data_IF_688071030467
#
_entry.id   IF_688071030467
#
_cell.length_a   1.000
_cell.length_b   1.000
_cell.length_c   1.000
_cell.angle_alpha   90.00
_cell.angle_beta   90.00
_cell.angle_gamma   90.00
#
_symmetry.space_group_name_H-M   'P 1'
#
loop_
_entity.id
_entity.type
_entity.pdbx_description
1 polymer ?
#
# COMPACT_ATOMS: atom_id res chain seq x y z
N UNK A 1 -41.05 0.93 35.75
CA UNK A 1 -40.22 1.40 35.61
C UNK A 1 -38.69 0.90 35.44
N UNK A 2 -38.54 0.61 34.40
CA UNK A 2 -36.93 -0.23 34.15
C UNK A 2 -36.02 0.73 34.23
N UNK A 3 -34.49 0.58 35.53
CA UNK A 3 -34.23 1.50 35.68
C UNK A 3 -33.29 1.90 34.45
N UNK A 4 -32.58 2.85 34.22
CA UNK A 4 -31.68 3.56 33.20
C UNK A 4 -30.50 2.96 32.74
N UNK A 5 -29.70 2.42 33.76
CA UNK A 5 -29.17 1.69 33.21
C UNK A 5 -29.10 0.36 32.80
N UNK A 6 -30.30 -0.52 32.65
CA UNK A 6 -30.87 -1.50 31.80
C UNK A 6 -31.58 -1.35 30.66
N UNK A 7 -31.68 0.39 29.85
CA UNK A 7 -32.24 0.53 28.96
C UNK A 7 -31.03 0.34 27.56
N UNK A 8 -29.84 0.84 28.28
CA UNK A 8 -28.61 0.44 27.37
C UNK A 8 -28.54 -0.84 26.64
N UNK A 9 -28.59 -1.86 27.57
CA UNK A 9 -27.73 -3.19 28.19
C UNK A 9 -29.07 -4.16 26.42
N UNK A 10 -27.78 -4.27 25.50
CA UNK A 10 -27.94 -4.77 24.27
C UNK A 10 -26.92 -6.17 23.99
N UNK A 11 -28.75 -7.32 23.49
CA UNK A 11 -28.23 -8.58 23.18
C UNK A 11 -26.77 -8.94 22.22
N UNK A 12 -25.89 -9.48 22.47
CA UNK A 12 -24.56 -9.90 21.78
C UNK A 12 -23.93 -8.57 21.77
N UNK A 13 -23.66 -7.79 23.07
CA UNK A 13 -22.77 -6.30 23.76
C UNK A 13 -22.19 -7.04 25.19
N UNK A 14 -21.54 -6.91 25.28
CA UNK A 14 -20.34 -7.35 27.00
C UNK A 14 -21.10 -8.35 27.24
N UNK A 15 -22.21 -8.11 28.42
CA UNK A 15 -22.81 -9.16 29.37
C UNK A 15 -24.59 -9.13 29.17
N UNK A 16 -25.15 -8.91 27.99
CA UNK A 16 -26.17 -8.86 27.08
C UNK A 16 -27.31 -8.11 27.80
N UNK A 17 -27.95 -8.58 27.79
CA UNK A 17 -29.53 -8.16 28.87
C UNK A 17 -29.13 -7.85 30.56
N UNK A 18 -27.84 -8.38 30.73
CA UNK A 18 -27.41 -8.26 32.63
C UNK A 18 -26.41 -7.11 32.38
N UNK A 19 -26.70 -6.63 33.93
CA UNK A 19 -25.44 -5.38 34.28
C UNK A 19 -23.86 -6.99 34.46
N UNK A 20 -23.39 -6.29 33.63
CA UNK A 20 -21.47 -7.07 34.29
C UNK A 20 -21.22 -7.10 36.04
N UNK A 21 -21.36 -6.12 36.45
CA UNK A 21 -21.18 -5.97 38.13
C UNK A 21 -22.02 -6.88 38.65
N UNK A 22 -23.37 -6.45 38.22
CA UNK A 22 -24.22 -7.73 39.60
C UNK A 22 -24.12 -9.34 39.07
N UNK A 23 -23.71 -9.53 37.49
CA UNK A 23 -23.06 -10.67 37.54
C UNK A 23 -21.75 -11.49 38.26
N UNK A 24 -21.08 -10.53 38.42
CA UNK A 24 -20.23 -10.79 39.05
C UNK A 24 -20.25 -10.66 40.52
N UNK A 25 -21.25 -9.91 41.09
CA UNK A 25 -21.84 -9.88 42.94
C UNK A 25 -21.02 -8.92 42.98
N UNK A 26 -20.31 -7.49 41.94
CA UNK A 26 -19.68 -6.70 42.98
C UNK A 26 -20.02 -5.50 42.60
N UNK A 27 -19.63 -4.22 43.51
CA UNK A 27 -19.80 -2.85 43.32
C UNK A 27 -19.34 -2.04 42.02
N UNK A 28 -19.88 -1.38 41.31
CA UNK A 28 -19.48 -0.54 40.75
C UNK A 28 -18.33 -0.06 40.50
N UNK A 29 -18.43 0.27 42.24
CA UNK A 29 -16.77 0.94 42.78
C UNK A 29 -15.35 -0.17 43.32
N UNK A 30 -16.42 -1.25 42.58
CA UNK A 30 -14.94 -2.56 43.52
C UNK A 30 -13.50 -2.49 42.32
N UNK A 31 -12.79 -2.42 43.15
CA UNK A 31 -11.50 -2.62 42.39
C UNK A 31 -10.90 -4.23 41.66
N UNK A 32 -10.08 -4.08 40.87
CA UNK A 32 -9.82 -5.11 40.22
C UNK A 32 -9.38 -6.53 41.32
N UNK A 33 -8.81 -6.08 42.40
CA UNK A 33 -8.44 -6.95 43.19
C UNK A 33 -9.86 -7.78 43.43
N UNK A 34 -10.67 -7.29 43.95
CA UNK A 34 -12.45 -7.71 44.40
C UNK A 34 -13.07 -8.16 42.99
N UNK A 35 -12.90 -7.59 42.12
CA UNK A 35 -13.41 -8.10 40.55
C UNK A 35 -12.65 -9.58 40.26
N UNK A 36 -11.33 -9.72 40.85
CA UNK A 36 -10.98 -10.78 40.29
C UNK A 36 -11.46 -12.34 41.65
N UNK A 37 -11.11 -11.57 42.96
CA UNK A 37 -11.91 -12.33 43.54
C UNK A 37 -12.62 -13.03 43.31
N UNK A 38 -13.94 -12.11 43.23
CA UNK A 38 -15.44 -12.56 43.03
C UNK A 38 -15.21 -13.68 41.46
N UNK A 39 -14.80 -13.31 40.78
CA UNK A 39 -14.86 -14.25 39.34
C UNK A 39 -14.08 -15.35 39.92
N UNK A 40 -13.35 -15.50 40.22
CA UNK A 40 -12.36 -16.84 40.71
C UNK A 40 -13.39 -18.02 42.10
N UNK A 41 -14.26 -17.25 42.72
CA UNK A 41 -15.34 -17.75 43.70
C UNK A 41 -16.31 -18.16 42.54
N UNK A 42 -17.06 -17.26 41.46
CA UNK A 42 -17.82 -17.79 41.19
C UNK A 42 -17.19 -18.59 39.22
N UNK A 43 -16.36 -18.53 39.53
CA UNK A 43 -15.92 -19.35 38.35
C UNK A 43 -15.21 -20.68 38.86
N UNK A 44 -15.14 -21.30 40.14
CA UNK A 44 -15.33 -22.66 40.59
C UNK A 44 -16.59 -22.57 41.28
N UNK A 45 -17.40 -21.87 41.24
CA UNK A 45 -18.98 -22.51 41.43
C UNK A 45 -19.59 -22.96 40.07
N UNK A 46 -19.34 -22.76 38.79
CA UNK A 46 -20.08 -22.50 37.12
C UNK A 46 -19.02 -23.52 36.94
N UNK A 47 -18.16 -23.92 36.93
CA UNK A 47 -17.02 -24.91 36.07
C UNK A 47 -17.63 -25.75 35.71
N UNK A 48 -17.70 -25.95 34.20
CA UNK A 48 -18.15 -27.51 33.45
C UNK A 48 -18.26 -28.69 33.67
N UNK A 49 -16.46 -28.78 34.42
CA UNK A 49 -16.37 -29.85 35.08
C UNK A 49 -16.90 -30.64 36.02
N UNK A 50 -17.77 -29.83 37.09
CA UNK A 50 -18.84 -30.28 38.22
C UNK A 50 -19.92 -30.22 37.83
N UNK A 51 -20.14 -30.28 36.76
CA UNK A 51 -21.69 -30.46 36.42
C UNK A 51 -21.60 -31.48 35.06
N UNK A 52 -20.98 -32.40 34.75
CA UNK A 52 -21.14 -32.80 33.85
C UNK A 52 -22.12 -34.38 33.74
N UNK A 53 -22.91 -34.29 33.54
CA UNK A 53 -24.32 -35.46 33.25
C UNK A 53 -25.64 -35.12 33.76
N UNK A 54 -26.11 -35.43 34.24
CA UNK A 54 -27.86 -35.28 35.23
C UNK A 54 -27.63 -34.66 36.68
N UNK A 55 -26.05 -33.88 36.69
CA UNK A 55 -25.99 -33.31 37.95
C UNK A 55 -26.93 -32.02 37.54
N UNK A 56 -27.73 -31.28 38.83
CA UNK A 56 -28.10 -30.06 38.46
C UNK A 56 -27.22 -29.04 39.04
N UNK A 57 -27.57 -28.15 38.22
CA UNK A 57 -26.77 -26.83 38.75
C UNK A 57 -26.88 -26.30 40.73
N UNK A 58 -25.83 -25.35 41.43
CA UNK A 58 -26.21 -24.68 42.17
C UNK A 58 -27.62 -24.13 42.69
N UNK A 59 -28.17 -23.91 41.50
CA UNK A 59 -29.32 -22.67 41.27
C UNK A 59 -30.44 -23.92 41.30
N UNK A 60 -30.57 -25.09 40.91
CA UNK A 60 -31.42 -25.22 40.16
C UNK A 60 -31.66 -26.36 39.06
N UNK A 61 -30.84 -25.51 38.31
CA UNK A 61 -30.86 -25.74 36.46
C UNK A 61 -30.05 -26.74 36.08
N UNK A 62 -29.90 -27.00 34.74
CA UNK A 62 -29.37 -27.87 34.09
C UNK A 62 -27.69 -27.82 33.88
N UNK A 63 -27.03 -28.96 33.24
CA UNK A 63 -25.36 -28.66 32.70
C UNK A 63 -25.26 -27.55 31.96
N UNK A 64 -26.35 -27.69 30.94
CA UNK A 64 -26.17 -26.21 30.01
C UNK A 64 -26.86 -25.14 30.79
N UNK A 65 -27.86 -24.65 31.77
CA UNK A 65 -28.04 -23.20 32.11
C UNK A 65 -25.99 -23.16 32.87
N UNK A 66 -25.36 -24.28 33.46
CA UNK A 66 -24.38 -24.17 34.35
C UNK A 66 -23.32 -23.70 33.26
N UNK A 67 -22.86 -23.98 32.36
CA UNK A 67 -22.45 -23.61 31.44
C UNK A 67 -22.57 -22.15 30.66
N UNK A 68 -23.91 -22.16 30.21
CA UNK A 68 -23.94 -20.45 29.90
C UNK A 68 -23.69 -19.17 30.74
N UNK A 69 -24.06 -19.61 32.05
CA UNK A 69 -23.43 -18.55 33.29
C UNK A 69 -22.16 -19.03 33.61
N UNK A 70 -21.10 -19.51 33.11
CA UNK A 70 -19.94 -19.78 33.42
C UNK A 70 -19.52 -18.76 32.35
N UNK A 71 -19.84 -18.47 30.93
CA UNK A 71 -19.49 -18.21 29.92
C UNK A 71 -19.68 -16.46 30.12
N UNK A 72 -21.19 -16.28 30.72
CA UNK A 72 -21.40 -14.98 31.15
C UNK A 72 -20.61 -14.45 32.07
N UNK A 73 -20.19 -15.02 33.20
CA UNK A 73 -19.30 -14.67 34.12
C UNK A 73 -17.61 -14.47 33.51
N UNK A 74 -17.14 -15.46 32.52
CA UNK A 74 -16.21 -15.23 32.12
C UNK A 74 -16.02 -13.49 31.41
N UNK A 75 -17.88 -13.42 30.34
CA UNK A 75 -17.67 -12.45 29.91
C UNK A 75 -17.43 -10.97 30.50
N UNK A 76 -18.04 -11.40 32.23
CA UNK A 76 -18.46 -10.13 32.49
C UNK A 76 -16.86 -9.57 33.49
N UNK A 77 -15.97 -10.82 33.18
CA UNK A 77 -14.69 -10.70 34.20
C UNK A 77 -13.78 -9.77 33.21
N UNK A 78 -14.09 -10.41 31.91
CA UNK A 78 -13.30 -9.95 30.50
C UNK A 78 -13.12 -8.65 30.63
N UNK A 79 -14.39 -8.06 31.01
CA UNK A 79 -14.90 -6.56 30.61
C UNK A 79 -14.86 -5.63 31.38
N UNK A 80 -14.71 -6.23 32.33
CA UNK A 80 -14.32 -5.63 33.95
C UNK A 80 -12.88 -5.31 34.50
N UNK A 81 -11.95 -6.24 34.05
CA UNK A 81 -10.77 -6.65 34.34
C UNK A 81 -9.83 -5.77 33.54
N UNK A 82 -10.46 -5.26 32.34
CA UNK A 82 -9.36 -4.23 31.23
C UNK A 82 -9.93 -2.60 31.39
N UNK A 83 -9.80 -2.04 32.04
CA UNK A 83 -9.54 -0.99 32.43
C UNK A 83 -10.52 -0.04 31.28
N UNK A 84 -9.33 0.01 29.85
CA UNK A 84 -10.11 0.78 29.34
C UNK A 84 -11.52 -0.04 28.45
N UNK A 85 -11.58 -1.05 28.39
CA UNK A 85 -13.05 -1.64 28.44
C UNK A 85 -13.97 -1.11 29.53
N UNK A 86 -13.50 -1.45 30.79
CA UNK A 86 -14.46 -0.98 32.15
C UNK A 86 -15.10 0.43 31.73
N UNK A 87 -14.13 1.21 31.02
CA UNK A 87 -14.66 2.59 31.00
C UNK A 87 -15.59 3.15 30.25
N UNK A 88 -15.25 2.08 29.10
CA UNK A 88 -16.78 2.11 27.98
C UNK A 88 -17.38 1.60 28.22
N UNK A 89 -17.40 0.36 29.08
CA UNK A 89 -19.18 -0.57 29.63
C UNK A 89 -19.60 0.73 30.86
N UNK A 90 -18.69 1.21 31.46
CA UNK A 90 -19.02 2.42 32.38
C UNK A 90 -20.14 3.68 31.71
N UNK A 91 -19.47 4.13 30.64
CA UNK A 91 -19.88 4.96 30.01
C UNK A 91 -20.89 4.48 29.17
N UNK A 92 -21.15 3.18 28.58
CA UNK A 92 -22.43 2.67 27.83
C UNK A 92 -23.39 2.61 29.04
N UNK A 93 -23.32 2.03 30.48
CA UNK A 93 -23.69 2.48 31.26
C UNK A 93 -25.24 3.44 31.45
N UNK A 94 -24.51 4.73 31.27
CA UNK A 94 -24.51 6.47 31.84
C UNK A 94 -25.07 6.69 30.65
N UNK A 95 -25.04 6.52 29.19
CA UNK A 95 -25.15 6.90 28.48
C UNK A 95 -25.75 5.73 26.82
N UNK A 96 -26.85 5.62 27.92
CA UNK A 96 -27.74 3.91 26.89
C UNK A 96 -27.78 4.51 25.32
N UNK A 97 -28.11 5.71 25.23
CA UNK A 97 -28.53 6.26 23.49
C UNK A 97 -27.77 6.17 23.17
N UNK A 98 -26.61 6.07 23.37
CA UNK A 98 -25.68 6.38 22.09
C UNK A 98 -25.30 4.92 21.42
N UNK A 99 -26.30 4.24 20.89
CA UNK A 99 -26.08 2.67 21.10
C UNK A 99 -24.54 2.65 19.74
N UNK A 100 -24.86 3.52 18.43
CA UNK A 100 -23.63 2.95 17.34
C UNK A 100 -22.25 3.51 18.37
N UNK A 101 -22.42 4.31 18.90
CA UNK A 101 -20.96 4.18 19.80
C UNK A 101 -20.44 3.07 20.48
N UNK A 102 -21.71 2.75 21.20
CA UNK A 102 -20.84 1.63 22.12
C UNK A 102 -20.54 0.67 21.39
N UNK A 103 -21.40 0.08 20.11
CA UNK A 103 -21.27 -0.80 19.21
C UNK A 103 -19.89 -0.67 18.42
N UNK A 104 -19.67 0.50 18.01
CA UNK A 104 -18.30 0.60 17.17
C UNK A 104 -16.90 0.52 18.10
N UNK A 105 -16.89 0.64 19.69
CA UNK A 105 -15.66 0.62 20.70
C UNK A 105 -15.72 -0.49 20.87
N UNK A 106 -17.03 -1.29 21.30
CA UNK A 106 -16.88 -2.75 21.93
C UNK A 106 -16.35 -4.08 20.38
N UNK A 107 -16.72 -3.41 19.17
CA UNK A 107 -16.34 -4.35 17.84
C UNK A 107 -14.88 -3.81 17.68
N UNK A 108 -14.33 -2.53 17.81
CA UNK A 108 -13.16 -2.01 17.63
C UNK A 108 -12.26 -2.77 18.27
N UNK A 109 -12.01 -3.11 19.90
CA UNK A 109 -11.78 -3.49 20.70
C UNK A 109 -11.36 -4.76 20.88
N UNK A 110 -12.44 -5.85 20.11
CA UNK A 110 -12.59 -7.38 20.25
C UNK A 110 -11.77 -7.55 18.62
N UNK A 111 -11.91 -6.87 17.57
CA UNK A 111 -12.16 -7.16 16.43
C UNK A 111 -10.82 -6.10 16.11
N UNK A 112 -10.24 -4.96 16.14
CA UNK A 112 -9.22 -4.38 15.87
C UNK A 112 -7.97 -4.99 16.18
N UNK A 113 -6.89 -5.18 14.55
CA UNK A 113 -5.79 -6.05 14.60
C UNK A 113 -4.81 -5.32 15.53
N UNK A 114 -4.04 -5.76 16.26
CA UNK A 114 -3.06 -5.55 16.93
C UNK A 114 -1.40 -5.08 16.46
N UNK A 115 -1.41 -5.27 15.09
CA UNK A 115 -0.51 -4.40 14.01
C UNK A 115 -1.61 -3.55 13.59
N UNK A 116 -0.57 -1.90 14.05
CA UNK A 116 -0.77 -1.25 12.73
C UNK A 116 -0.73 -0.97 11.45
N UNK A 117 -2.22 -1.39 11.02
CA UNK A 117 -2.29 -1.25 9.70
C UNK A 117 -1.02 -0.02 8.16
N UNK A 118 -0.99 0.95 9.09
CA UNK A 118 0.02 1.73 8.71
C UNK A 118 1.70 0.71 7.92
N UNK A 119 1.92 0.00 9.03
CA UNK A 119 3.13 -0.89 8.86
C UNK A 119 2.91 -1.75 8.30
N UNK A 120 1.92 -2.51 7.88
CA UNK A 120 1.22 -3.35 6.70
C UNK A 120 1.75 -2.85 5.41
N UNK A 121 1.16 -1.79 5.33
CA UNK A 121 1.20 -0.80 3.88
C UNK A 121 2.41 -0.55 3.50
N UNK A 122 3.34 -0.17 4.63
CA UNK A 122 4.86 0.37 4.24
C UNK A 122 5.39 -0.73 3.66
N UNK A 123 5.68 -2.21 4.36
CA UNK A 123 6.15 -3.19 4.01
C UNK A 123 6.00 -3.58 3.04
N UNK A 124 4.20 -3.66 2.54
CA UNK A 124 4.13 -4.28 1.04
C UNK A 124 4.19 -3.65 0.07
N UNK A 125 4.70 -2.10 0.61
CA UNK A 125 5.07 -0.84 -0.69
C UNK A 125 6.34 -1.08 -1.03
N UNK A 126 7.27 -1.24 -0.12
CA UNK A 126 8.65 -1.93 0.12
C UNK A 126 8.76 -2.90 -0.16
N UNK A 127 8.10 -4.18 -0.27
CA UNK A 127 8.21 -4.88 -1.02
C UNK A 127 7.92 -5.11 -2.50
N UNK A 128 7.01 -4.61 -3.03
CA UNK A 128 6.16 -4.35 -4.49
C UNK A 128 7.33 -3.24 -4.89
N UNK A 129 8.08 -2.41 -4.13
CA UNK A 129 9.40 -1.29 -4.36
C UNK A 129 10.42 -1.99 -5.25
N UNK A 130 11.25 -2.95 -4.24
CA UNK A 130 12.32 -3.79 -4.37
C UNK A 130 11.68 -5.31 -5.62
N UNK A 131 10.57 -5.27 -6.17
CA UNK A 131 10.69 -6.40 -6.64
C UNK A 131 10.13 -5.55 -8.23
N UNK A 132 9.89 -4.78 -7.96
CA UNK A 132 9.44 -3.31 -9.22
C UNK A 132 11.23 -3.52 -9.60
N UNK A 133 12.27 -2.94 -8.86
CA UNK A 133 13.27 -2.44 -8.97
C UNK A 133 13.79 -3.67 -9.91
N UNK A 134 14.21 -4.95 -9.51
CA UNK A 134 15.01 -6.16 -9.41
C UNK A 134 14.13 -6.81 -11.09
N UNK A 135 12.97 -6.51 -11.11
CA UNK A 135 12.26 -6.99 -12.53
C UNK A 135 12.61 -5.75 -14.19
N UNK A 136 12.49 -4.41 -13.41
CA UNK A 136 13.06 -3.92 -14.02
C UNK A 136 14.64 -3.75 -14.37
N UNK A 137 15.68 -3.96 -14.01
CA UNK A 137 16.77 -4.37 -13.85
C UNK A 137 17.01 -5.38 -14.83
N UNK A 138 16.16 -6.77 -14.30
CA UNK A 138 15.97 -7.76 -15.08
C UNK A 138 16.13 -7.00 -16.89
N UNK A 139 14.88 -6.94 -17.30
CA UNK A 139 14.26 -6.52 -18.56
C UNK A 139 15.23 -5.74 -19.08
N UNK A 140 15.96 -4.98 -18.52
CA UNK A 140 16.83 -3.77 -19.08
C UNK A 140 17.74 -4.24 -19.58
N UNK A 141 18.49 -5.10 -18.80
CA UNK A 141 20.01 -6.18 -18.58
C UNK A 141 19.17 -6.95 -20.43
N UNK A 142 18.07 -7.76 -19.86
CA UNK A 142 17.49 -8.54 -21.33
C UNK A 142 17.74 -7.74 -22.81
N UNK A 143 16.84 -7.16 -22.29
CA UNK A 143 17.21 -5.84 -24.30
C UNK A 143 18.59 -5.48 -24.38
N UNK A 144 19.86 -5.32 -22.99
CA UNK A 144 21.08 -4.44 -23.77
C UNK A 144 21.37 -5.82 -24.77
N UNK A 145 21.49 -6.98 -23.55
CA UNK A 145 21.80 -8.38 -24.51
C UNK A 145 21.68 -8.65 -26.11
N UNK A 146 19.88 -8.45 -25.82
CA UNK A 146 19.13 -8.28 -27.32
C UNK A 146 19.94 -7.88 -28.66
N UNK A 147 20.41 -6.41 -27.71
CA UNK A 147 20.81 -5.15 -29.01
C UNK A 147 21.95 -5.59 -29.16
N UNK A 148 22.74 -6.12 -28.31
CA UNK A 148 24.29 -6.57 -28.02
C UNK A 148 24.15 -7.28 -30.06
N UNK A 149 23.23 -8.54 -29.81
CA UNK A 149 23.16 -9.45 -31.05
C UNK A 149 22.92 -8.64 -32.18
N UNK A 150 22.14 -7.78 -32.24
CA UNK A 150 21.24 -7.07 -33.22
C UNK A 150 22.51 -6.90 -34.04
N UNK A 151 23.06 -7.01 -35.38
CA UNK A 151 24.04 -6.72 -36.24
C UNK A 151 24.18 -5.04 -36.52
N UNK A 152 22.84 -4.75 -36.56
CA UNK A 152 22.97 -2.43 -36.44
C UNK A 152 23.63 -2.21 -35.67
N UNK A 153 23.14 -2.66 -34.23
CA UNK A 153 23.68 -2.27 -33.13
C UNK A 153 25.05 -2.47 -32.82
N UNK A 154 26.02 -3.31 -32.73
CA UNK A 154 26.91 -4.47 -32.67
C UNK A 154 28.03 -3.41 -33.62
N UNK A 155 27.67 -3.12 -34.73
CA UNK A 155 28.79 -2.67 -35.83
C UNK A 155 28.64 -1.51 -35.17
N UNK A 156 27.73 -1.01 -35.04
CA UNK A 156 27.77 0.80 -34.20
C UNK A 156 28.78 0.95 -33.22
N UNK A 157 28.32 0.22 -32.12
CA UNK A 157 28.97 0.10 -31.08
C UNK A 157 30.75 -0.52 -31.32
N UNK A 158 30.95 -0.91 -31.59
CA UNK A 158 32.68 -1.67 -32.50
C UNK A 158 32.83 -0.58 -33.36
N UNK A 159 32.36 0.17 -33.84
CA UNK A 159 32.93 1.66 -34.10
C UNK A 159 33.49 2.60 -33.48
N UNK A 160 32.24 2.76 -32.56
CA UNK A 160 32.76 3.71 -31.35
C UNK A 160 33.94 3.43 -30.35
N UNK A 161 33.37 1.90 -30.29
CA UNK A 161 34.67 1.29 -29.55
C UNK A 161 36.10 1.38 -30.03
N UNK A 162 36.21 1.14 -31.33
CA UNK A 162 37.42 1.82 -32.20
C UNK A 162 38.05 2.71 -32.09
N UNK A 163 37.08 3.68 -32.28
CA UNK A 163 37.32 5.44 -31.97
C UNK A 163 37.90 6.07 -30.73
N UNK A 164 37.16 5.24 -29.88
CA UNK A 164 37.82 5.36 -28.33
C UNK A 164 39.20 4.67 -27.74
N UNK A 165 39.34 3.56 -28.92
CA UNK A 165 40.56 2.93 -28.84
C UNK A 165 40.68 1.58 -27.47
N UNK A 166 39.35 1.16 -27.18
CA UNK A 166 39.49 0.38 -26.44
C UNK A 166 39.31 -0.78 -26.85
N UNK A 167 39.24 -1.36 -28.03
CA UNK A 167 39.29 -2.30 -28.78
C UNK A 167 41.19 -2.80 -28.95
N UNK A 168 41.84 -1.71 -29.08
CA UNK A 168 43.22 -2.22 -29.19
C UNK A 168 44.43 -2.22 -28.17
N UNK A 169 44.03 -2.85 -27.00
CA UNK A 169 44.48 -2.91 -25.77
C UNK A 169 46.04 -3.81 -26.40
N UNK A 170 47.47 -3.02 -26.47
CA UNK A 170 48.85 -4.03 -26.66
C UNK A 170 48.68 -5.49 -25.69
N UNK A 171 49.39 -6.04 -26.70
CA UNK A 171 48.95 -7.85 -26.28
C UNK A 171 50.30 -7.99 -25.21
N UNK A 172 49.66 -7.77 -23.98
CA UNK A 172 50.30 -7.64 -22.75
C UNK A 172 51.35 -9.22 -22.41
N UNK A 173 52.80 -9.26 -23.01
CA UNK A 173 53.47 -10.62 -23.29
C UNK A 173 54.04 -10.84 -21.54
N UNK A 174 53.99 -11.82 -20.88
CA UNK A 174 54.49 -12.21 -19.92
C UNK A 174 53.24 -13.37 -19.58
N UNK A 175 53.59 -13.92 -17.94
CA UNK A 175 52.92 -14.80 -17.37
C UNK A 175 50.92 -14.32 -17.21
N UNK A 176 51.12 -13.27 -17.45
CA UNK A 176 49.64 -12.39 -17.11
C UNK A 176 49.02 -12.38 -18.94
N UNK A 177 49.16 -13.47 -19.64
CA UNK A 177 48.87 -13.47 -21.17
C UNK A 177 47.16 -14.15 -20.93
N UNK A 178 46.04 -13.38 -21.19
CA UNK A 178 44.65 -13.42 -20.85
C UNK A 178 44.21 -14.39 -21.74
N UNK A 179 43.47 -15.04 -21.67
CA UNK A 179 43.11 -16.40 -22.60
C UNK A 179 42.42 -15.53 -24.02
N UNK A 180 42.04 -16.21 -24.79
CA UNK A 180 40.75 -16.09 -26.24
C UNK A 180 39.69 -15.76 -25.57
N UNK A 181 38.82 -16.62 -24.59
CA UNK A 181 37.70 -16.10 -23.95
C UNK A 181 37.82 -14.79 -22.72
N UNK A 182 38.34 -14.33 -22.47
CA UNK A 182 38.24 -13.92 -21.42
C UNK A 182 38.24 -12.05 -22.90
N UNK A 183 39.20 -12.11 -22.78
CA UNK A 183 39.90 -11.02 -24.26
C UNK A 183 38.05 -11.12 -24.88
N UNK A 184 37.57 -11.66 -25.64
CA UNK A 184 35.96 -11.71 -26.42
C UNK A 184 34.81 -11.51 -25.14
N UNK A 185 35.05 -11.91 -24.08
CA UNK A 185 34.39 -11.22 -22.85
C UNK A 185 34.57 -10.05 -22.61
N UNK A 186 35.75 -9.27 -22.52
CA UNK A 186 35.60 -8.06 -22.23
C UNK A 186 35.66 -6.90 -23.65
N UNK A 187 35.85 -7.55 -24.60
CA UNK A 187 35.38 -6.94 -26.33
C UNK A 187 33.43 -7.10 -26.35
N UNK A 188 32.91 -7.96 -25.55
CA UNK A 188 31.26 -7.80 -25.54
C UNK A 188 30.90 -7.12 -24.19
N UNK A 189 31.71 -7.00 -22.92
CA UNK A 189 31.41 -6.09 -22.02
C UNK A 189 31.61 -4.42 -22.63
N UNK A 190 32.95 -4.71 -23.31
CA UNK A 190 32.88 -3.00 -24.14
C UNK A 190 31.62 -2.87 -25.02
N UNK A 191 31.47 -3.46 -25.99
CA UNK A 191 29.98 -3.86 -26.70
C UNK A 191 28.89 -3.34 -25.87
N UNK A 192 28.55 -4.11 -25.11
CA UNK A 192 27.46 -3.37 -23.84
C UNK A 192 27.22 -2.16 -23.12
N UNK A 193 28.47 -1.84 -22.87
CA UNK A 193 29.01 -0.48 -22.15
C UNK A 193 28.97 1.06 -23.35
N UNK A 194 28.79 0.61 -24.53
CA UNK A 194 28.70 1.56 -25.55
C UNK A 194 27.17 1.75 -25.61
N UNK A 195 26.80 0.32 -26.14
CA UNK A 195 25.32 0.37 -26.06
C UNK A 195 24.11 0.83 -25.42
N UNK A 196 24.61 0.77 -23.62
CA UNK A 196 24.32 1.14 -22.58
C UNK A 196 24.37 2.95 -22.78
N UNK A 197 25.29 3.53 -22.81
CA UNK A 197 25.89 5.19 -23.28
C UNK A 197 25.41 5.61 -24.28
N UNK A 198 25.04 4.95 -25.57
CA UNK A 198 24.60 6.04 -26.30
C UNK A 198 22.95 5.48 -27.04
N UNK A 199 22.62 4.49 -26.81
CA UNK A 199 21.77 3.82 -27.17
C UNK A 199 20.10 4.10 -25.96
N UNK A 200 19.59 5.28 -26.34
CA UNK A 200 18.44 5.53 -25.58
C UNK A 200 17.35 4.59 -25.85
N UNK A 201 17.48 3.33 -24.91
CA UNK A 201 15.92 2.57 -24.77
C UNK A 201 14.84 2.89 -24.29
N UNK A 202 13.81 3.43 -25.09
CA UNK A 202 12.60 4.28 -24.62
C UNK A 202 11.83 2.77 -24.11
N UNK A 203 10.57 3.29 -23.03
CA UNK A 203 9.63 1.97 -22.79
C UNK A 203 10.05 1.33 -21.72
N UNK A 204 9.11 0.60 -21.77
CA UNK A 204 9.36 -0.70 -20.67
C UNK A 204 10.64 -1.32 -19.90
N UNK A 205 11.42 -1.19 -21.31
CA UNK A 205 12.87 -1.84 -20.88
C UNK A 205 13.86 -0.50 -21.08
N UNK A 206 13.42 0.69 -20.06
CA UNK A 206 14.60 1.69 -20.40
C UNK A 206 14.81 1.45 -18.95
N UNK A 207 16.53 2.34 -19.06
CA UNK A 207 17.33 2.16 -17.78
C UNK A 207 16.41 2.39 -16.28
N UNK A 208 16.50 1.55 -14.92
CA UNK A 208 15.95 1.59 -13.91
C UNK A 208 16.66 3.32 -13.50
N UNK A 209 14.86 4.10 -13.15
CA UNK A 209 15.94 5.56 -12.30
C UNK A 209 14.97 4.87 -10.88
N UNK A 210 15.67 5.58 -9.88
CA UNK A 210 15.48 5.16 -8.43
C UNK A 210 14.09 6.03 -7.84
N UNK A 211 13.80 7.11 -8.80
CA UNK A 211 12.61 7.79 -8.72
C UNK A 211 11.09 7.17 -9.78
N UNK A 212 11.14 6.53 -10.27
CA UNK A 212 10.40 5.54 -10.69
C UNK A 212 9.43 4.50 -9.76
N UNK A 213 10.48 3.94 -9.19
CA UNK A 213 9.73 3.47 -7.90
C UNK A 213 8.58 3.55 -7.36
N UNK A 214 7.81 2.64 -7.01
CA UNK A 214 6.57 3.20 -6.77
C UNK A 214 6.47 3.89 -5.43
N UNK A 215 7.71 3.50 -4.33
CA UNK A 215 7.64 4.57 -3.02
C UNK A 215 8.15 5.41 -3.06
N UNK A 216 9.15 6.13 -3.75
CA UNK A 216 9.32 7.33 -4.17
C UNK A 216 7.78 7.87 -5.42
N UNK A 217 7.21 7.50 -5.99
CA UNK A 217 5.59 7.79 -6.52
C UNK A 217 5.06 8.59 -5.54
N UNK A 218 5.01 7.73 -4.66
CA UNK A 218 3.50 7.80 -3.27
C UNK A 218 4.52 8.99 -2.42
N UNK A 219 5.87 9.03 -2.23
CA UNK A 219 6.37 10.36 -1.61
C UNK A 219 6.28 11.40 -2.05
N UNK A 220 6.03 11.67 -3.72
CA UNK A 220 6.24 12.95 -4.31
C UNK A 220 4.98 12.87 -4.87
N UNK A 221 4.21 12.24 -4.86
CA UNK A 221 2.74 12.40 -5.30
C UNK A 221 2.27 13.67 -4.91
N UNK A 222 2.19 13.80 -3.76
CA UNK A 222 1.55 15.67 -3.44
C UNK A 222 2.15 16.24 -3.69
N UNK A 223 3.67 16.81 -4.16
CA UNK A 223 4.07 17.59 -4.61
C UNK A 223 3.75 17.59 -5.75
N UNK A 224 3.76 16.75 -6.69
CA UNK A 224 3.28 16.72 -8.25
C UNK A 224 2.07 17.32 -8.59
N UNK A 225 1.06 16.93 -7.45
CA UNK A 225 -0.52 17.22 -7.48
C UNK A 225 -0.58 18.30 -7.42
N UNK A 226 -0.07 19.06 -6.43
CA UNK A 226 0.44 20.45 -6.09
C UNK A 226 0.79 20.90 -7.46
N UNK A 227 2.29 20.92 -7.84
CA UNK A 227 2.44 21.50 -9.39
C UNK A 227 1.70 21.87 -10.09
N UNK A 228 0.98 20.32 -10.48
CA UNK A 228 -0.37 20.21 -11.32
C UNK A 228 -1.01 21.31 -11.36
N UNK A 229 -1.68 21.42 -9.72
CA UNK A 229 -3.08 22.14 -9.85
C UNK A 229 -2.53 23.59 -9.70
N UNK A 230 -1.06 24.20 -9.62
CA UNK A 230 -0.49 25.38 -9.87
C UNK A 230 -0.64 25.63 -11.46
N UNK A 231 -0.16 24.48 -12.19
CA UNK A 231 -0.02 24.51 -13.50
C UNK A 231 -1.44 24.63 -14.25
N UNK A 232 -2.34 23.74 -13.83
CA UNK A 232 -3.78 23.74 -13.97
C UNK A 232 -4.86 24.98 -13.60
N UNK A 233 -4.57 25.75 -12.48
CA UNK A 233 -4.85 27.03 -12.25
C UNK A 233 -4.60 28.74 -13.40
N UNK A 234 -3.19 28.31 -13.44
CA UNK A 234 -2.66 28.96 -14.34
C UNK A 234 -2.91 28.83 -15.58
N UNK A 235 -3.25 27.58 -16.18
CA UNK A 235 -3.64 27.02 -17.17
C UNK A 235 -5.25 27.94 -17.70
N UNK A 236 -6.30 27.50 -16.55
CA UNK A 236 -7.41 28.13 -16.68
C UNK A 236 -7.29 29.88 -16.69
N UNK A 237 -6.66 30.74 -16.46
CA UNK A 237 -6.17 32.37 -15.63
C UNK A 237 -5.81 32.85 -17.57
N UNK A 238 -4.87 31.83 -18.26
CA UNK A 238 -4.53 32.17 -19.18
C UNK A 238 -5.22 31.97 -20.63
N UNK A 239 -5.91 31.03 -20.80
CA UNK A 239 -6.47 30.32 -21.69
C UNK A 239 -8.03 30.67 -21.73
N UNK A 240 -8.82 30.47 -20.42
CA UNK A 240 -10.08 30.63 -20.12
C UNK A 240 -10.52 32.14 -19.80
N UNK A 241 -9.94 32.68 -18.82
CA UNK A 241 -9.71 34.04 -18.46
C UNK A 241 -9.18 35.10 -19.65
N UNK A 242 -8.22 35.27 -19.82
CA UNK A 242 -7.27 36.12 -20.58
C UNK A 242 -7.68 35.89 -22.52
N UNK A 243 -8.22 34.50 -22.38
CA UNK A 243 -8.17 34.21 -23.51
C UNK A 243 -7.18 34.36 -24.54
N UNK A 244 -5.71 33.85 -24.69
CA UNK A 244 -4.39 33.80 -25.11
C UNK A 244 -4.16 33.33 -26.06
N UNK A 245 -3.39 33.04 -26.98
CA UNK A 245 -3.40 32.27 -28.13
C UNK A 245 -2.77 30.97 -27.97
N UNK A 246 -2.60 29.59 -27.81
CA UNK A 246 -1.96 28.38 -27.56
C UNK A 246 -0.52 28.82 -28.84
N UNK A 247 0.57 28.38 -27.49
CA UNK A 247 1.93 28.30 -28.10
C UNK A 247 2.31 26.93 -28.35
N UNK A 248 3.73 26.67 -28.80
CA UNK A 248 3.78 25.57 -29.45
C UNK A 248 4.26 24.30 -28.43
N UNK A 249 4.01 24.36 -26.93
CA UNK A 249 4.13 23.33 -26.25
C UNK A 249 2.76 23.22 -25.49
N UNK A 250 2.31 24.22 -25.83
CA UNK A 250 0.42 24.49 -25.52
C UNK A 250 -0.20 23.61 -26.32
N UNK A 251 0.08 23.95 -27.63
CA UNK A 251 -0.43 23.10 -28.42
C UNK A 251 0.03 21.49 -28.81
N UNK A 252 1.12 21.12 -28.35
CA UNK A 252 1.65 19.79 -28.66
C UNK A 252 0.95 18.96 -27.71
N UNK A 253 0.86 19.77 -26.12
CA UNK A 253 0.49 19.40 -24.92
C UNK A 253 -1.37 18.71 -25.36
N UNK A 254 -1.57 19.56 -25.89
CA UNK A 254 -3.56 19.15 -25.92
C UNK A 254 -3.39 18.22 -27.52
N UNK A 255 -2.70 18.31 -28.62
CA UNK A 255 -2.46 17.04 -29.60
C UNK A 255 -2.56 15.82 -28.96
N UNK A 256 -1.50 15.81 -27.62
CA UNK A 256 -1.39 14.30 -26.97
C UNK A 256 -2.13 14.03 -26.34
N UNK A 257 -3.05 14.98 -25.43
CA UNK A 257 -4.02 14.46 -25.22
C UNK A 257 -5.26 14.18 -26.25
N UNK A 258 -5.49 14.83 -27.04
CA UNK A 258 -6.56 14.13 -27.68
C UNK A 258 -6.11 12.75 -28.24
N UNK A 259 -4.81 12.23 -28.71
CA UNK A 259 -4.27 11.07 -29.33
C UNK A 259 -3.96 10.12 -28.34
N UNK A 260 -4.48 10.68 -26.97
CA UNK A 260 -4.36 9.39 -25.97
C UNK A 260 -3.27 9.27 -25.53
N UNK A 261 -2.39 9.38 -25.93
CA UNK A 261 -0.35 8.94 -26.08
C UNK A 261 0.24 9.19 -24.25
N UNK A 262 0.72 8.51 -23.98
CA UNK A 262 1.61 8.64 -22.78
C UNK A 262 2.21 9.08 -22.99
N UNK A 263 3.07 10.28 -22.04
CA UNK A 263 3.65 11.04 -22.11
C UNK A 263 5.30 10.55 -22.81
N UNK A 264 5.63 9.52 -22.57
CA UNK A 264 7.06 8.45 -22.81
C UNK A 264 6.83 8.18 -24.19
N UNK A 265 5.20 7.82 -24.69
CA UNK A 265 5.01 7.61 -26.12
C UNK A 265 5.07 8.74 -26.85
N UNK A 266 4.60 9.96 -26.92
CA UNK A 266 5.02 11.30 -27.67
C UNK A 266 6.01 11.44 -27.41
N UNK A 267 6.86 11.45 -26.13
CA UNK A 267 8.32 11.60 -26.34
C UNK A 267 9.18 10.81 -27.22
N UNK A 268 9.04 9.83 -27.28
CA UNK A 268 9.27 8.87 -28.52
C UNK A 268 9.10 9.28 -29.59
N UNK A 269 7.98 9.77 -30.44
CA UNK A 269 7.81 10.22 -31.56
C UNK A 269 9.37 10.89 -32.07
N UNK A 270 9.47 11.10 -33.52
CA UNK A 270 10.30 11.89 -34.02
C UNK A 270 9.89 12.87 -33.81
N UNK A 271 11.26 14.44 -34.12
CA UNK A 271 10.64 15.37 -33.95
C UNK A 271 9.46 16.34 -35.98
N UNK A 272 10.19 15.54 -36.58
CA UNK A 272 9.60 15.58 -37.81
C UNK A 272 8.02 15.34 -37.89
N UNK A 273 7.38 14.46 -37.17
CA UNK A 273 6.06 14.15 -36.62
C UNK A 273 5.14 14.98 -35.98
N UNK A 274 6.19 15.07 -34.75
CA UNK A 274 5.44 16.36 -34.04
C UNK A 274 5.42 17.84 -34.78
N UNK A 275 6.06 18.22 -35.64
CA UNK A 275 5.98 19.54 -36.69
C UNK A 275 4.99 19.02 -37.80
N UNK A 276 4.25 17.92 -37.93
CA UNK A 276 3.60 17.90 -39.13
C UNK A 276 1.89 17.68 -37.95
N UNK A 277 1.77 17.18 -37.00
CA UNK A 277 0.83 17.33 -36.31
C UNK A 277 0.72 19.08 -36.24
N UNK A 278 1.64 19.78 -35.81
CA UNK A 278 1.17 21.57 -35.75
C UNK A 278 0.82 21.54 -37.26
N UNK A 279 1.24 21.47 -38.05
CA UNK A 279 1.12 21.91 -39.70
C UNK A 279 -0.74 21.36 -39.78
N UNK A 280 -0.81 19.97 -39.34
CA UNK A 280 -2.09 19.69 -39.55
C UNK A 280 -3.19 20.02 -38.57
N UNK A 281 -2.70 21.44 -37.44
CA UNK A 281 -3.38 22.15 -36.56
C UNK A 281 -4.65 21.00 -35.96
N UNK A 282 -3.50 19.84 -35.54
CA UNK A 282 -4.38 18.84 -34.47
C UNK A 282 -4.73 19.13 -33.07
N UNK A 283 -4.53 20.18 -32.63
CA UNK A 283 -5.08 20.82 -31.68
C UNK A 283 -6.59 21.53 -31.44
N UNK A 284 -7.16 21.65 -32.55
CA UNK A 284 -8.30 21.74 -32.81
C UNK A 284 -9.14 20.62 -33.41
N UNK A 285 -9.83 20.74 -32.00
CA UNK A 285 -11.05 18.71 -31.97
C UNK A 285 -11.46 18.53 -33.41
N UNK A 286 -12.19 19.38 -34.07
CA UNK A 286 -12.57 19.10 -35.40
C UNK A 286 -11.57 18.44 -36.45
N UNK A 287 -10.26 18.82 -36.27
CA UNK A 287 -9.50 18.74 -37.35
C UNK A 287 -8.65 17.16 -37.10
N UNK A 288 -9.47 16.80 -35.53
CA UNK A 288 -8.75 15.53 -35.51
C UNK A 288 -9.63 14.48 -35.37
N UNK A 289 -11.36 14.45 -35.30
CA UNK A 289 -12.40 13.82 -35.50
C UNK A 289 -12.42 13.50 -37.15
N UNK A 290 -11.88 14.03 -38.25
CA UNK A 290 -12.09 13.80 -39.66
C UNK A 290 -11.00 12.96 -39.94
#
# INVERSE_FOLDING_TARGET
LVPRAVRGLTEGLYCGRRVCYEVLGVSRQASKAEIARAYRQLARKYHPDRYRGETAAPDGGDAQAAHEKFLLIATAYETLKDEEMRKDYDYMLDHPEEYYRHYYHYYSRRLAPKVDVKIVILVTVCAISVFQFFSWRSSYNEAINYLATVPKYRIQATEIARQQGLLNKTKEKGKNRRTKVEIREEEEEIIKDIIKNKIDIKGGYQKPKIFDILLFQILFAPFYFCKYMVWYCWWIYCFNIQGQEYGVEEKLYIIRRYMKMSQSQFDSLEDHQKETFLERQLWIRENYEV
#
